data_IF_511037928559
#
_entry.id   IF_511037928559
#
_cell.length_a   1.000
_cell.length_b   1.000
_cell.length_c   1.000
_cell.angle_alpha   90.00
_cell.angle_beta   90.00
_cell.angle_gamma   90.00
#
_symmetry.space_group_name_H-M   'P 1'
#
loop_
_entity.id
_entity.type
_entity.pdbx_description
1 polymer ?
#
# COMPACT_ATOMS: atom_id res chain seq x y z
N UNK A 1 -27.12 10.34 -6.75
CA UNK A 1 -26.38 11.49 -7.16
C UNK A 1 -25.42 11.29 -6.02
N UNK A 2 -24.13 11.28 -6.76
CA UNK A 2 -22.90 11.15 -5.31
C UNK A 2 -23.34 12.39 -4.50
N UNK A 3 -22.76 12.35 -3.30
CA UNK A 3 -22.53 13.54 -2.31
C UNK A 3 -21.78 13.98 -3.18
N UNK A 4 -20.88 15.14 -2.21
CA UNK A 4 -19.65 16.46 -2.46
C UNK A 4 -18.44 15.75 -2.46
N UNK A 5 -18.52 14.81 -1.10
CA UNK A 5 -17.05 14.00 -0.66
C UNK A 5 -16.90 13.02 -2.02
N UNK A 6 -18.02 12.09 -2.70
CA UNK A 6 -17.36 10.99 -3.37
C UNK A 6 -17.15 11.71 -4.44
N UNK A 7 -17.83 12.81 -4.89
CA UNK A 7 -17.17 13.81 -6.27
C UNK A 7 -15.92 14.38 -5.99
N UNK A 8 -15.27 14.77 -5.07
CA UNK A 8 -13.90 15.33 -5.05
C UNK A 8 -12.76 14.63 -4.79
N UNK A 9 -13.45 13.15 -4.05
CA UNK A 9 -12.28 12.27 -4.21
C UNK A 9 -12.46 11.56 -5.78
N UNK A 10 -13.61 10.98 -6.32
CA UNK A 10 -13.31 10.41 -7.16
C UNK A 10 -12.92 11.33 -8.73
N UNK A 11 -13.63 12.47 -8.57
CA UNK A 11 -12.44 13.29 -9.79
C UNK A 11 -11.04 13.95 -9.72
N UNK A 12 -10.62 13.74 -8.34
CA UNK A 12 -9.31 14.14 -7.29
C UNK A 12 -8.23 12.32 -8.29
N UNK A 13 -9.11 11.48 -7.81
CA UNK A 13 -8.38 10.33 -8.52
C UNK A 13 -7.89 10.16 -10.03
N UNK A 14 -9.16 10.78 -10.85
CA UNK A 14 -9.27 10.62 -12.08
C UNK A 14 -7.74 11.96 -12.35
N UNK A 15 -7.97 13.30 -11.75
CA UNK A 15 -7.24 14.14 -12.34
C UNK A 15 -5.82 14.13 -11.65
N UNK A 16 -4.96 13.61 -10.97
CA UNK A 16 -4.01 13.58 -10.81
C UNK A 16 -2.99 13.13 -11.41
N UNK A 17 -3.11 11.75 -12.44
CA UNK A 17 -2.30 11.28 -13.13
C UNK A 17 -1.91 12.67 -14.27
N UNK A 18 -2.96 13.59 -14.81
CA UNK A 18 -2.75 14.59 -15.69
C UNK A 18 -2.28 15.89 -14.70
N UNK A 19 -2.50 16.34 -13.85
CA UNK A 19 -2.06 16.85 -12.76
C UNK A 19 -0.66 17.17 -12.87
N UNK A 20 -0.02 15.62 -13.35
CA UNK A 20 1.39 15.88 -12.99
C UNK A 20 2.13 14.92 -14.00
N UNK A 21 1.18 15.62 -15.63
CA UNK A 21 1.51 14.63 -16.83
C UNK A 21 2.30 13.29 -16.52
N UNK A 22 1.45 12.89 -15.94
CA UNK A 22 1.55 11.31 -15.65
C UNK A 22 3.33 10.70 -15.49
N UNK A 23 3.71 11.33 -14.41
CA UNK A 23 5.11 11.33 -13.49
C UNK A 23 4.62 11.72 -12.41
N UNK A 24 4.63 10.10 -11.87
CA UNK A 24 4.14 9.97 -10.49
C UNK A 24 5.98 9.94 -9.78
N UNK A 25 6.08 10.70 -8.50
CA UNK A 25 6.85 11.66 -7.42
C UNK A 25 6.49 11.91 -5.88
N UNK A 26 7.13 12.60 -5.23
CA UNK A 26 6.55 12.81 -3.82
C UNK A 26 5.68 13.63 -3.67
N UNK A 27 5.63 14.40 -4.87
CA UNK A 27 4.54 15.75 -5.40
C UNK A 27 3.51 14.68 -5.23
N UNK A 28 3.43 14.15 -6.29
CA UNK A 28 1.88 13.31 -6.88
C UNK A 28 1.19 12.23 -5.30
N UNK A 29 2.14 11.87 -4.56
CA UNK A 29 2.14 10.90 -3.80
C UNK A 29 1.70 11.63 -2.57
N UNK A 30 2.21 13.46 -2.31
CA UNK A 30 1.92 14.00 -1.29
C UNK A 30 0.66 14.60 -1.77
N UNK A 31 -0.32 14.94 -2.43
CA UNK A 31 -1.15 15.55 -3.46
C UNK A 31 -2.32 14.01 -3.31
N UNK A 32 -1.88 12.92 -3.39
CA UNK A 32 -2.87 12.07 -3.28
C UNK A 32 -3.23 11.27 -1.97
N UNK A 33 -2.15 11.51 -0.73
CA UNK A 33 -2.41 11.25 0.55
C UNK A 33 -3.25 12.59 1.25
N UNK A 34 -2.96 13.66 0.66
CA UNK A 34 -3.50 14.86 1.18
C UNK A 34 -5.24 14.71 0.92
N UNK A 35 -5.81 14.33 -0.68
CA UNK A 35 -7.12 14.14 -0.98
C UNK A 35 -7.75 13.09 -0.25
N UNK A 36 -6.56 11.64 0.04
CA UNK A 36 -7.38 10.46 1.02
C UNK A 36 -8.00 11.01 2.67
N UNK A 37 -6.76 12.01 3.10
CA UNK A 37 -7.05 12.45 4.67
C UNK A 37 -7.92 13.54 4.23
N UNK A 38 -8.57 14.17 3.39
CA UNK A 38 -9.41 15.36 3.36
C UNK A 38 -10.68 14.68 2.51
N UNK A 39 -10.86 13.47 2.47
CA UNK A 39 -11.71 12.61 1.98
C UNK A 39 -12.10 12.02 3.12
N UNK A 40 -11.53 11.53 4.26
CA UNK A 40 -12.15 10.40 5.26
C UNK A 40 -12.55 11.68 6.56
N UNK A 41 -12.45 12.97 6.45
CA UNK A 41 -13.06 14.00 7.00
C UNK A 41 -14.03 14.80 6.70
N UNK A 42 -14.80 13.98 4.95
CA UNK A 42 -15.47 14.99 4.74
C UNK A 42 -15.39 16.75 4.29
N UNK A 43 -14.03 16.38 3.82
CA UNK A 43 -13.39 18.26 3.85
C UNK A 43 -13.79 19.30 4.64
N UNK A 44 -14.08 18.56 5.75
CA UNK A 44 -14.05 18.85 6.99
C UNK A 44 -12.49 19.83 7.38
N UNK A 45 -12.50 20.87 7.74
CA UNK A 45 -10.91 21.62 8.11
C UNK A 45 -10.63 21.47 9.46
N UNK A 46 -11.80 21.26 10.54
CA UNK A 46 -11.36 21.31 11.80
C UNK A 46 -11.53 20.14 12.45
N UNK A 47 -11.97 19.01 11.40
CA UNK A 47 -12.01 17.48 11.83
C UNK A 47 -10.35 16.91 11.35
N UNK A 48 -9.80 17.99 9.99
CA UNK A 48 -8.56 17.56 9.52
C UNK A 48 -7.49 18.00 10.67
N UNK A 49 -7.52 18.83 11.32
CA UNK A 49 -6.97 19.52 12.40
C UNK A 49 -6.80 18.40 13.87
N UNK A 50 -8.20 17.97 13.53
CA UNK A 50 -8.14 16.94 14.64
C UNK A 50 -7.28 15.86 14.58
N UNK A 51 -7.17 15.17 13.63
CA UNK A 51 -6.10 14.32 12.70
C UNK A 51 -4.64 14.69 13.10
N UNK A 52 -4.34 16.04 12.66
CA UNK A 52 -3.09 16.44 12.49
C UNK A 52 -3.02 17.85 13.51
N UNK A 53 -3.10 17.28 15.10
CA UNK A 53 -3.32 18.35 15.67
C UNK A 53 -2.22 19.05 15.80
N UNK A 54 -0.89 19.11 15.20
CA UNK A 54 0.39 19.14 14.88
C UNK A 54 0.62 20.14 13.75
N UNK A 55 -0.31 20.87 12.98
CA UNK A 55 0.02 21.29 12.15
C UNK A 55 -0.07 19.86 10.38
N UNK A 56 0.02 20.53 9.70
CA UNK A 56 0.05 19.34 8.17
C UNK A 56 1.67 19.13 7.58
N UNK A 57 1.87 17.94 7.60
CA UNK A 57 3.46 17.72 7.21
C UNK A 57 3.64 18.54 6.15
N UNK A 58 5.16 19.01 5.87
CA UNK A 58 5.52 18.75 4.84
C UNK A 58 5.93 17.91 3.67
N UNK A 59 6.21 16.44 4.04
CA UNK A 59 6.23 15.74 3.53
C UNK A 59 5.06 14.82 3.61
N UNK A 60 5.10 13.31 2.97
CA UNK A 60 4.07 12.09 2.86
C UNK A 60 2.87 12.47 3.99
N UNK A 61 1.75 12.62 4.26
CA UNK A 61 1.05 12.44 5.32
C UNK A 61 0.68 11.19 5.88
N UNK A 62 0.70 10.96 7.10
CA UNK A 62 0.98 10.15 7.76
C UNK A 62 0.18 9.99 9.25
N UNK A 63 -0.95 9.88 9.33
CA UNK A 63 -1.58 9.76 10.87
C UNK A 63 -0.76 8.77 12.13
N UNK A 64 -0.29 8.05 11.78
CA UNK A 64 0.65 7.28 13.11
C UNK A 64 1.44 7.70 13.29
N UNK A 65 2.23 8.77 12.04
CA UNK A 65 3.06 9.78 13.29
C UNK A 65 2.39 11.06 13.94
N UNK A 66 1.35 11.21 13.19
CA UNK A 66 0.71 12.56 13.88
C UNK A 66 0.49 12.24 15.38
N UNK A 67 0.23 10.89 15.11
CA UNK A 67 -0.87 10.61 16.80
C UNK A 67 0.20 10.09 17.62
N UNK A 68 1.81 10.47 17.45
CA UNK A 68 2.75 9.67 18.25
C UNK A 68 3.12 8.36 17.90
N UNK A 69 2.81 7.51 16.94
CA UNK A 69 3.36 6.20 16.78
C UNK A 69 4.36 6.64 16.66
N UNK A 70 5.52 5.37 17.78
CA UNK A 70 7.24 5.31 17.60
C UNK A 70 7.27 3.74 17.84
N UNK A 71 8.66 3.49 16.67
CA UNK A 71 9.08 2.26 16.98
C UNK A 71 8.79 1.35 18.23
N UNK A 72 8.45 0.36 18.09
CA UNK A 72 7.89 -0.44 19.48
C UNK A 72 7.01 -0.06 20.11
N UNK A 73 6.05 0.99 19.78
CA UNK A 73 4.39 1.38 20.23
C UNK A 73 3.93 0.13 20.91
N UNK A 74 3.95 -1.11 19.71
CA UNK A 74 3.32 -2.60 20.15
C UNK A 74 4.09 -3.07 21.82
N UNK A 75 5.07 -2.56 22.44
CA UNK A 75 5.55 -2.97 23.31
C UNK A 75 4.94 -1.79 24.90
N UNK A 76 4.69 -0.88 24.41
CA UNK A 76 4.06 -0.41 25.45
C UNK A 76 2.98 -0.49 26.00
N UNK A 77 2.41 0.06 27.34
CA UNK A 77 1.71 -0.03 28.25
C UNK A 77 0.17 -0.06 26.92
N UNK A 78 -0.17 0.45 26.00
CA UNK A 78 -0.97 0.97 25.00
C UNK A 78 -0.88 -0.62 24.37
N UNK A 79 -0.40 -1.45 24.03
CA UNK A 79 -0.47 -2.20 23.48
C UNK A 79 -1.14 -3.47 24.33
N UNK A 80 -1.45 -3.65 25.49
CA UNK A 80 -2.12 -4.84 26.81
C UNK A 80 -3.73 -5.05 26.10
N UNK A 81 -3.98 -6.35 25.88
CA UNK A 81 -4.80 -6.87 25.64
C UNK A 81 -5.25 -6.84 23.54
N UNK A 82 -3.70 -6.12 22.99
CA UNK A 82 -3.37 -5.68 21.36
C UNK A 82 -3.04 -7.03 20.89
N UNK A 83 -2.96 -7.58 19.79
CA UNK A 83 -2.15 -8.28 18.91
C UNK A 83 -0.69 -7.55 18.90
N UNK A 84 0.51 -8.57 19.05
CA UNK A 84 1.66 -7.56 18.72
C UNK A 84 2.09 -7.51 17.53
N UNK A 85 1.96 -7.87 16.26
CA UNK A 85 1.84 -8.28 14.80
C UNK A 85 3.48 -7.50 14.55
N UNK A 86 4.34 -7.03 15.58
CA UNK A 86 5.71 -6.54 15.08
C UNK A 86 6.20 -7.40 13.63
N UNK A 87 6.31 -6.64 12.62
CA UNK A 87 6.67 -7.40 11.34
C UNK A 87 8.49 -7.84 11.48
N UNK A 88 8.93 -9.20 11.01
CA UNK A 88 10.16 -8.86 11.24
C UNK A 88 10.77 -8.98 10.28
N UNK A 89 12.06 -7.92 10.50
CA UNK A 89 12.77 -7.42 9.42
C UNK A 89 14.19 -8.75 9.27
N UNK A 90 14.57 -8.65 7.74
CA UNK A 90 15.57 -8.87 7.85
C UNK A 90 17.47 -9.35 8.50
N UNK A 91 17.46 -10.41 8.96
CA UNK A 91 18.67 -10.69 10.15
C UNK A 91 18.04 -10.97 11.45
N UNK A 92 16.51 -10.90 11.18
CA UNK A 92 15.72 -10.54 13.00
C UNK A 92 15.57 -11.82 13.73
N UNK A 93 15.49 -12.05 14.75
CA UNK A 93 15.48 -13.65 15.35
C UNK A 93 13.86 -13.96 15.23
N UNK A 94 13.41 -14.92 14.99
CA UNK A 94 12.00 -15.41 14.82
C UNK A 94 11.93 -16.36 16.36
N UNK A 95 10.93 -17.08 17.14
CA UNK A 95 10.67 -17.80 17.83
C UNK A 95 9.77 -18.50 17.80
N UNK A 96 10.20 -19.66 17.37
CA UNK A 96 9.00 -21.16 17.72
C UNK A 96 9.23 -22.07 18.87
N UNK A 97 8.10 -21.53 19.08
CA UNK A 97 8.00 -22.60 20.65
C UNK A 97 7.09 -23.63 19.66
N UNK A 98 7.73 -24.77 19.76
CA UNK A 98 7.38 -26.15 19.10
C UNK A 98 6.07 -26.94 19.66
N UNK A 99 5.98 -26.42 21.39
CA UNK A 99 5.22 -26.64 22.24
C UNK A 99 3.89 -26.41 22.05
N UNK A 100 4.27 -24.80 22.16
CA UNK A 100 3.35 -24.12 22.45
C UNK A 100 2.44 -23.94 20.83
N UNK A 101 2.66 -23.39 19.51
CA UNK A 101 2.64 -22.95 18.32
C UNK A 101 1.74 -24.43 18.34
N UNK A 102 0.50 -23.74 17.44
CA UNK A 102 -0.49 -24.89 16.66
C UNK A 102 0.25 -25.34 15.46
N UNK A 103 0.78 -24.99 14.91
CA UNK A 103 2.03 -25.20 13.85
C UNK A 103 3.01 -24.42 13.16
N UNK A 104 3.72 -24.77 12.33
CA UNK A 104 4.64 -24.11 11.88
C UNK A 104 5.19 -22.69 11.53
N UNK A 105 4.05 -22.06 11.08
CA UNK A 105 3.92 -20.78 10.98
C UNK A 105 3.56 -19.84 12.08
N UNK A 106 3.25 -20.10 13.26
CA UNK A 106 3.00 -19.41 14.61
C UNK A 106 4.71 -18.94 15.28
N UNK A 107 4.81 -17.80 15.19
CA UNK A 107 5.93 -17.17 15.62
C UNK A 107 5.93 -15.94 16.58
N UNK A 108 6.83 -15.89 17.30
CA UNK A 108 7.40 -14.60 18.21
C UNK A 108 8.37 -14.04 18.05
N UNK A 109 8.31 -12.76 18.44
CA UNK A 109 9.17 -11.97 18.33
C UNK A 109 10.10 -11.97 19.56
N UNK A 110 11.05 -11.87 19.98
CA UNK A 110 12.49 -11.80 20.90
C UNK A 110 11.39 -11.35 22.15
N UNK A 111 11.19 -10.11 22.31
CA UNK A 111 10.53 -9.14 23.02
C UNK A 111 9.09 -10.30 24.02
N UNK A 112 8.59 -10.65 23.07
CA UNK A 112 7.20 -11.42 23.48
C UNK A 112 7.92 -12.79 23.76
N UNK A 113 8.74 -13.36 23.27
CA UNK A 113 9.22 -14.46 23.45
C UNK A 113 9.47 -14.33 24.99
N UNK A 114 10.42 -13.58 25.43
CA UNK A 114 10.78 -13.10 27.03
C UNK A 114 9.87 -13.12 27.72
N UNK A 115 8.64 -12.25 26.61
CA UNK A 115 7.77 -11.78 27.94
C UNK A 115 6.56 -12.82 28.45
N UNK A 116 6.72 -14.31 27.90
CA UNK A 116 6.03 -15.24 27.61
C UNK A 116 6.71 -16.52 28.66
N UNK A 117 6.02 -17.25 29.42
CA UNK A 117 6.56 -18.40 30.07
C UNK A 117 6.66 -19.76 28.81
N UNK A 118 7.82 -19.91 28.80
CA UNK A 118 8.51 -21.15 27.55
C UNK A 118 9.34 -22.35 28.70
N UNK A 119 9.17 -21.99 29.89
CA UNK A 119 9.87 -23.08 30.51
C UNK A 119 9.77 -24.49 30.30
N UNK A 120 10.86 -25.35 30.17
CA UNK A 120 10.77 -26.98 29.81
C UNK A 120 9.79 -27.05 28.56
N UNK A 121 9.94 -25.86 27.46
CA UNK A 121 9.47 -26.49 26.36
C UNK A 121 10.34 -26.68 25.15
N UNK A 122 9.69 -27.02 24.31
CA UNK A 122 11.05 -26.98 22.82
C UNK A 122 10.74 -25.85 22.55
N UNK A 123 11.82 -25.35 22.03
CA UNK A 123 11.18 -24.34 20.34
C UNK A 123 12.61 -24.26 19.74
N UNK A 124 12.52 -23.73 18.51
CA UNK A 124 13.27 -23.58 17.58
C UNK A 124 13.69 -21.65 17.63
N UNK A 125 14.91 -21.47 17.01
CA UNK A 125 15.30 -19.74 16.81
C UNK A 125 15.74 -20.02 14.87
N UNK A 126 14.94 -18.81 14.19
CA UNK A 126 15.18 -19.10 12.51
C UNK A 126 15.22 -17.46 12.47
N UNK A 127 15.93 -17.08 11.42
CA UNK A 127 16.27 -15.43 11.20
C UNK A 127 15.65 -15.42 9.95
N UNK A 128 14.78 -14.76 10.34
CA UNK A 128 14.04 -13.86 9.12
C UNK A 128 14.65 -12.91 7.89
N UNK A 129 14.13 -13.47 6.66
CA UNK A 129 14.39 -12.93 5.30
C UNK A 129 14.08 -11.45 5.49
N UNK A 130 13.09 -11.20 5.96
CA UNK A 130 12.42 -9.98 5.92
C UNK A 130 10.84 -9.52 5.46
N UNK A 131 9.98 -9.14 5.99
CA UNK A 131 9.07 -8.78 5.30
C UNK A 131 8.52 -10.12 5.15
N UNK A 132 8.56 -11.44 5.81
CA UNK A 132 8.01 -12.38 5.48
C UNK A 132 6.96 -13.01 6.97
N UNK A 133 6.42 -12.33 8.03
CA UNK A 133 5.84 -12.81 8.62
C UNK A 133 5.72 -11.28 9.86
N UNK A 134 4.36 -11.76 10.78
CA UNK A 134 4.51 -11.07 11.76
C UNK A 134 4.51 -11.49 13.20
N UNK A 135 4.93 -11.37 14.51
CA UNK A 135 4.49 -11.74 15.64
C UNK A 135 2.95 -12.11 15.66
N UNK A 136 2.68 -13.39 16.45
CA UNK A 136 1.39 -14.06 16.81
C UNK A 136 1.45 -13.89 17.93
N UNK A 137 1.84 -13.03 19.23
CA UNK A 137 1.69 -13.08 20.07
C UNK A 137 0.10 -11.75 20.54
N UNK A 138 -0.71 -12.82 21.32
CA UNK A 138 -1.96 -12.09 21.31
C UNK A 138 -2.68 -12.55 20.38
N UNK A 139 -2.63 -13.53 19.61
CA UNK A 139 -3.40 -14.31 18.76
C UNK A 139 -3.58 -15.64 19.14
N UNK A 140 -5.00 -15.66 20.01
CA UNK A 140 -5.35 -16.68 20.62
C UNK A 140 -5.31 -17.93 19.95
N UNK A 141 -5.43 -17.71 18.14
CA UNK A 141 -5.81 -19.24 17.33
C UNK A 141 -4.41 -19.62 17.22
N UNK A 142 -3.15 -18.87 17.08
CA UNK A 142 -1.94 -19.32 17.01
C UNK A 142 -1.31 -20.40 17.97
N UNK A 143 -1.83 -20.57 19.49
CA UNK A 143 -1.31 -21.52 20.66
C UNK A 143 -2.20 -22.66 20.88
N UNK A 144 -1.91 -23.59 21.00
CA UNK A 144 -2.13 -24.86 21.33
C UNK A 144 -2.65 -24.35 22.99
N UNK A 145 -1.85 -23.75 23.54
CA UNK A 145 -2.72 -23.39 25.33
C UNK A 145 -2.39 -22.00 25.11
N UNK A 146 -3.43 -20.68 26.28
CA UNK A 146 -2.92 -19.36 26.17
C UNK A 146 -1.22 -19.11 26.37
N UNK A 147 -1.36 -18.02 25.65
CA UNK A 147 0.15 -17.78 25.77
C UNK A 147 -0.16 -16.28 26.48
N UNK A 148 0.68 -16.51 27.92
CA UNK A 148 0.19 -15.31 29.08
C UNK A 148 2.21 -14.12 28.41
N UNK A 149 1.97 -13.20 27.70
CA UNK A 149 2.80 -12.13 27.33
C UNK A 149 2.41 -11.01 28.73
N UNK A 150 3.42 -10.86 29.16
CA UNK A 150 3.50 -9.67 30.21
C UNK A 150 3.25 -7.96 29.46
N UNK A 151 3.19 -8.05 28.26
CA UNK A 151 3.14 -7.16 26.88
C UNK A 151 1.80 -7.26 26.86
N UNK A 152 1.80 -7.80 25.92
CA UNK A 152 0.06 -7.90 25.15
C UNK A 152 -1.14 -9.17 26.02
N UNK A 153 -0.93 -9.63 26.96
CA UNK A 153 -2.09 -10.11 27.65
C UNK A 153 -3.07 -8.58 28.40
N UNK A 154 -4.50 -8.93 28.53
CA UNK A 154 -4.66 -8.17 29.12
C UNK A 154 -5.17 -8.74 30.86
N UNK A 155 -4.87 -8.28 31.93
CA UNK A 155 -5.08 -8.56 33.30
C UNK A 155 -6.25 -8.35 33.99
N UNK A 156 -7.17 -7.45 33.21
CA UNK A 156 -8.31 -7.25 33.33
C UNK A 156 -8.16 -5.98 34.73
N UNK A 157 -7.02 -5.59 35.03
CA UNK A 157 -6.83 -4.17 35.93
C UNK A 157 -7.38 -2.92 35.44
N UNK A 158 -7.46 -2.97 34.66
CA UNK A 158 -8.38 -2.16 33.79
C UNK A 158 -9.86 -1.77 33.83
N UNK A 159 -10.30 -2.02 35.01
CA UNK A 159 -11.45 -1.59 35.27
C UNK A 159 -11.39 0.31 35.30
N UNK A 160 -10.93 0.75 33.90
CA UNK A 160 -11.39 1.95 33.22
C UNK A 160 -12.56 1.67 33.20
N UNK A 161 -13.00 3.07 34.11
CA UNK A 161 -14.93 3.81 33.95
C UNK A 161 -14.75 3.32 32.12
N UNK A 162 -16.25 2.72 31.82
CA UNK A 162 -16.53 2.79 30.82
C UNK A 162 -16.35 4.24 29.95
N UNK A 163 -15.28 4.70 29.77
CA UNK A 163 -15.23 6.07 29.06
C UNK A 163 -16.35 6.33 27.74
N UNK A 164 -17.54 7.21 28.50
CA UNK A 164 -18.62 7.79 28.01
C UNK A 164 -18.22 7.63 26.49
N UNK A 165 -18.38 6.27 25.41
CA UNK A 165 -18.23 5.95 24.23
C UNK A 165 -18.41 7.72 23.38
N UNK A 166 -17.38 8.30 23.37
CA UNK A 166 -17.81 9.43 22.55
C UNK A 166 -17.96 9.17 21.69
N UNK A 167 -19.09 9.14 20.81
CA UNK A 167 -19.41 8.55 19.70
C UNK A 167 -18.98 9.14 18.58
N UNK A 168 -18.49 8.79 17.79
CA UNK A 168 -17.37 9.37 16.19
C UNK A 168 -19.27 9.44 15.93
N UNK A 169 -19.34 11.21 15.32
CA UNK A 169 -20.05 11.56 15.01
C UNK A 169 -20.82 10.90 13.45
N UNK A 170 -21.84 10.46 13.27
CA UNK A 170 -22.54 9.35 12.25
C UNK A 170 -22.18 9.86 10.97
N UNK A 171 -22.39 10.83 10.80
CA UNK A 171 -21.72 11.53 9.74
C UNK A 171 -19.78 11.47 9.22
N UNK A 172 -19.23 11.35 10.10
CA UNK A 172 -17.99 11.26 10.00
C UNK A 172 -17.73 9.64 9.86
N UNK A 173 -17.86 9.08 10.63
CA UNK A 173 -18.00 7.42 10.28
C UNK A 173 -18.76 7.16 8.48
N UNK A 174 -19.57 7.54 8.12
CA UNK A 174 -19.81 7.92 6.68
C UNK A 174 -18.79 7.97 6.04
N UNK A 175 -18.26 8.97 6.04
CA UNK A 175 -16.99 9.54 5.25
C UNK A 175 -16.22 8.75 5.27
N UNK A 176 -15.54 8.68 6.68
CA UNK A 176 -14.69 6.98 6.69
C UNK A 176 -14.97 6.25 5.81
N UNK A 177 -15.86 5.73 6.21
CA UNK A 177 -16.60 4.27 4.91
C UNK A 177 -16.47 4.36 3.70
N UNK A 178 -17.20 5.85 3.30
CA UNK A 178 -17.31 6.29 1.81
C UNK A 178 -15.87 6.16 1.31
N UNK A 179 -14.89 6.98 2.26
CA UNK A 179 -13.66 7.22 1.67
C UNK A 179 -12.94 5.64 1.36
N UNK A 180 -12.57 5.23 1.92
CA UNK A 180 -11.95 3.65 1.99
C UNK A 180 -13.22 2.79 1.13
N UNK A 181 -14.08 2.84 1.01
CA UNK A 181 -14.81 1.97 0.37
C UNK A 181 -14.37 2.41 -1.07
N UNK A 182 -14.61 3.67 -1.58
CA UNK A 182 -14.38 4.21 -2.50
C UNK A 182 -12.99 3.93 -3.28
N UNK A 183 -11.91 4.33 -2.30
CA UNK A 183 -10.14 3.84 -2.68
C UNK A 183 -9.80 2.36 -3.04
N UNK A 184 -10.45 1.63 -2.15
CA UNK A 184 -10.87 0.07 -2.73
C UNK A 184 -11.13 -0.33 -3.96
N UNK A 185 -12.32 0.51 -4.01
CA UNK A 185 -12.94 0.09 -5.70
C UNK A 185 -12.08 0.70 -6.70
N UNK A 186 -11.40 1.83 -6.67
CA UNK A 186 -10.36 2.45 -7.29
C UNK A 186 -8.96 1.64 -7.96
N UNK A 187 -8.41 0.97 -6.37
CA UNK A 187 -7.36 -0.07 -6.33
C UNK A 187 -8.05 -1.02 -7.02
N UNK A 188 -8.93 -2.09 -7.12
CA UNK A 188 -9.85 -3.35 -7.69
C UNK A 188 -9.52 -2.70 -9.27
N UNK A 189 -10.40 -1.55 -9.39
CA UNK A 189 -10.37 -0.61 -11.16
C UNK A 189 -8.41 -1.02 -11.53
N UNK A 190 -8.12 -0.42 -10.80
CA UNK A 190 -6.22 -0.18 -11.13
C UNK A 190 -5.77 -1.09 -11.91
N UNK A 191 -5.42 -2.55 -10.56
CA UNK A 191 -5.24 -3.37 -10.23
C UNK A 191 -5.60 -4.73 -11.24
N UNK A 192 -6.91 -4.70 -11.28
CA UNK A 192 -7.78 -5.94 -12.72
C UNK A 192 -7.04 -6.05 -13.97
N UNK A 193 -6.62 -4.38 -14.67
CA UNK A 193 -5.82 -3.71 -15.30
C UNK A 193 -4.85 -4.11 -15.90
N UNK A 194 -4.07 -4.63 -14.77
CA UNK A 194 -2.73 -4.02 -14.71
C UNK A 194 -2.16 -5.91 -14.73
N UNK A 195 -1.03 -5.48 -15.86
CA UNK A 195 -0.31 -7.24 -16.05
C UNK A 195 -0.09 -8.54 -15.28
N UNK A 196 -0.77 -9.06 -15.15
CA UNK A 196 -0.72 -10.30 -14.94
C UNK A 196 0.39 -10.72 -15.62
N UNK A 197 0.41 -11.27 -16.70
CA UNK A 197 1.61 -11.80 -17.43
C UNK A 197 2.61 -11.10 -17.95
N UNK A 198 3.91 -10.98 -17.25
CA UNK A 198 4.85 -9.35 -17.53
C UNK A 198 5.46 -10.19 -18.50
N UNK A 199 5.21 -11.53 -19.35
CA UNK A 199 5.93 -12.00 -20.24
C UNK A 199 5.28 -12.42 -21.53
N UNK A 200 3.80 -11.13 -21.86
CA UNK A 200 3.53 -11.53 -22.94
C UNK A 200 4.12 -10.85 -24.31
N UNK A 201 4.02 -10.91 -25.47
CA UNK A 201 4.58 -10.61 -26.38
C UNK A 201 3.82 -8.53 -26.66
N UNK A 202 4.63 -7.55 -26.94
CA UNK A 202 4.12 -6.26 -26.74
C UNK A 202 3.83 -5.91 -28.03
N UNK A 203 2.68 -6.04 -28.73
CA UNK A 203 1.78 -5.71 -29.75
C UNK A 203 1.71 -3.96 -29.53
N UNK A 204 1.60 -3.13 -30.69
CA UNK A 204 0.89 -1.47 -30.55
C UNK A 204 -0.90 -1.77 -30.60
N UNK A 205 -1.46 -3.29 -31.15
CA UNK A 205 -2.49 -2.96 -31.15
C UNK A 205 -3.08 -3.54 -29.49
N UNK A 206 -2.33 -4.70 -28.99
CA UNK A 206 -2.76 -4.71 -27.76
C UNK A 206 -2.59 -3.68 -26.55
N UNK A 207 -1.71 -3.07 -26.80
CA UNK A 207 -1.56 -1.70 -25.97
C UNK A 207 -2.47 -0.46 -25.78
N UNK A 208 -2.47 -0.33 -27.03
CA UNK A 208 -3.61 0.68 -27.35
C UNK A 208 -5.31 0.20 -26.54
N UNK A 209 -5.79 -1.37 -26.52
CA UNK A 209 -6.60 -2.09 -26.18
C UNK A 209 -6.52 -1.88 -24.61
N UNK A 210 -5.85 -2.39 -24.39
CA UNK A 210 -5.46 -2.42 -22.41
C UNK A 210 -5.60 -0.72 -22.25
N UNK A 211 -5.05 0.11 -22.92
CA UNK A 211 -5.45 1.85 -22.87
C UNK A 211 -6.72 2.02 -22.99
N UNK A 212 -7.32 1.54 -23.61
CA UNK A 212 -9.13 1.57 -23.65
C UNK A 212 -9.61 1.01 -22.24
N UNK A 213 -9.60 -0.32 -22.14
CA UNK A 213 -10.23 -1.42 -21.51
C UNK A 213 -9.94 -1.10 -19.73
N UNK A 214 -8.77 0.06 -19.61
CA UNK A 214 -8.62 0.62 -18.40
C UNK A 214 -8.94 1.88 -17.91
N UNK A 215 -9.71 2.67 -18.58
CA UNK A 215 -10.64 3.60 -18.88
C UNK A 215 -11.56 3.59 -17.25
N UNK A 216 -11.51 4.41 -16.45
CA UNK A 216 -12.40 4.59 -15.72
C UNK A 216 -13.60 5.31 -16.11
N UNK A 217 -15.22 4.75 -15.72
CA UNK A 217 -16.57 5.68 -16.18
C UNK A 217 -17.08 6.52 -14.85
N UNK A 218 -17.58 7.26 -15.97
CA UNK A 218 -17.98 8.50 -15.34
C UNK A 218 -19.42 8.10 -13.91
N UNK A 219 -19.87 6.87 -14.46
CA UNK A 219 -20.67 6.90 -13.02
C UNK A 219 -20.75 6.52 -11.30
N UNK A 220 -19.24 6.29 -11.42
CA UNK A 220 -18.53 5.70 -9.97
C UNK A 220 -17.79 6.80 -9.58
N UNK A 221 -17.23 7.33 -10.54
CA UNK A 221 -16.09 8.57 -9.79
C UNK A 221 -16.32 9.98 -9.92
N UNK A 222 -17.71 10.45 -11.11
CA UNK A 222 -17.93 12.11 -10.88
C UNK A 222 -17.41 11.75 -12.09
N UNK A 223 -16.75 11.74 -12.99
CA UNK A 223 -16.19 12.33 -14.20
C UNK A 223 -15.57 10.94 -14.70
N UNK A 224 -15.40 10.66 -16.02
CA UNK A 224 -14.83 9.45 -16.87
C UNK A 224 -13.04 9.62 -17.52
N UNK A 225 -12.59 8.73 -18.07
CA UNK A 225 -11.45 9.25 -18.42
C UNK A 225 -11.94 9.37 -20.18
N UNK A 226 -11.19 10.04 -21.13
CA UNK A 226 -11.64 11.05 -22.20
C UNK A 226 -10.69 10.06 -22.94
N UNK A 227 -10.69 9.75 -24.27
CA UNK A 227 -10.04 9.41 -25.84
C UNK A 227 -9.22 10.18 -25.25
N UNK A 228 -7.96 10.15 -25.55
CA UNK A 228 -6.55 11.18 -25.95
C UNK A 228 -6.15 10.88 -27.27
N UNK A 229 -6.36 12.22 -28.51
CA UNK A 229 -5.51 12.31 -29.31
C UNK A 229 -4.22 11.11 -29.70
N UNK A 230 -3.27 11.93 -28.94
CA UNK A 230 -1.97 11.51 -28.42
C UNK A 230 -1.79 10.84 -27.21
N UNK A 231 -2.04 9.86 -26.46
CA UNK A 231 -1.48 9.26 -25.15
C UNK A 231 -0.13 9.40 -25.21
N UNK A 232 0.57 9.51 -24.03
CA UNK A 232 1.91 9.10 -23.58
C UNK A 232 1.88 7.43 -23.07
N UNK A 233 2.93 7.27 -23.36
CA UNK A 233 3.28 5.63 -22.90
C UNK A 233 3.97 5.40 -22.03
N UNK A 234 4.47 4.35 -21.43
CA UNK A 234 5.79 4.21 -20.06
C UNK A 234 6.01 2.77 -20.63
N UNK A 235 7.26 2.77 -20.48
CA UNK A 235 7.99 1.33 -20.50
C UNK A 235 8.47 1.43 -18.93
N UNK A 236 8.18 0.00 -18.54
CA UNK A 236 8.40 -0.33 -17.23
C UNK A 236 9.33 -1.59 -17.22
N UNK A 237 10.47 -1.49 -16.53
CA UNK A 237 11.51 -2.47 -16.12
C UNK A 237 11.06 -3.35 -14.29
N UNK A 238 10.81 -4.97 -14.59
CA UNK A 238 10.44 -5.37 -13.28
C UNK A 238 11.79 -5.87 -12.84
N UNK A 239 11.76 -6.38 -11.54
CA UNK A 239 12.76 -7.15 -10.84
C UNK A 239 12.74 -8.44 -11.19
N UNK A 240 13.95 -9.39 -11.25
CA UNK A 240 13.53 -10.78 -11.72
C UNK A 240 15.08 -11.55 -10.82
N UNK A 241 15.76 -10.82 -9.24
CA UNK A 241 16.36 -11.78 -8.25
C UNK A 241 17.38 -12.75 -9.41
N UNK A 242 17.67 -12.35 -10.82
CA UNK A 242 18.49 -13.13 -11.36
C UNK A 242 19.76 -12.57 -11.93
N UNK A 243 19.35 -10.76 -12.32
CA UNK A 243 20.32 -10.17 -13.19
C UNK A 243 21.05 -9.41 -12.14
N UNK A 244 22.25 -9.10 -12.19
CA UNK A 244 23.40 -8.08 -11.18
C UNK A 244 22.75 -6.46 -11.41
N UNK A 245 22.65 -5.98 -10.61
CA UNK A 245 22.24 -4.09 -10.30
C UNK A 245 23.16 -3.88 -11.55
N UNK A 246 24.96 -4.30 -11.46
CA UNK A 246 25.72 -3.94 -12.98
C UNK A 246 25.22 -4.10 -14.50
N UNK A 247 24.23 -5.54 -14.73
CA UNK A 247 24.23 -5.80 -15.78
C UNK A 247 23.04 -4.88 -16.07
N UNK A 248 22.13 -4.85 -14.88
CA UNK A 248 20.77 -4.27 -15.47
C UNK A 248 21.02 -2.87 -15.74
N UNK A 249 21.95 -2.20 -14.71
CA UNK A 249 22.30 -0.92 -15.30
C UNK A 249 23.13 -0.34 -16.56
N UNK A 250 23.95 -1.23 -17.25
CA UNK A 250 24.65 -1.38 -18.14
C UNK A 250 23.70 -1.60 -19.62
N UNK A 251 22.32 -2.14 -19.31
CA UNK A 251 21.35 -2.27 -20.27
C UNK A 251 20.27 -1.52 -20.33
N UNK A 252 20.14 -0.75 -19.14
CA UNK A 252 19.23 0.34 -19.31
C UNK A 252 19.60 1.61 -19.91
N UNK A 253 21.07 2.09 -19.90
CA UNK A 253 21.94 3.04 -20.01
C UNK A 253 21.94 3.54 -21.49
N UNK A 254 22.00 1.35 -22.33
CA UNK A 254 22.32 1.71 -24.04
C UNK A 254 20.73 1.49 -23.96
N UNK A 255 19.63 1.39 -23.55
CA UNK A 255 18.48 0.66 -24.02
C UNK A 255 17.67 2.41 -24.50
N UNK A 256 17.83 2.89 -23.44
CA UNK A 256 17.27 4.36 -23.36
C UNK A 256 18.43 5.67 -23.71
N UNK A 257 19.53 5.41 -24.11
CA UNK A 257 20.36 6.40 -25.06
C UNK A 257 20.96 7.26 -23.80
N UNK A 258 20.88 6.98 -22.31
CA UNK A 258 21.23 7.62 -21.42
C UNK A 258 22.65 7.54 -20.58
N UNK A 259 23.58 8.15 -19.98
CA UNK A 259 24.13 7.72 -19.11
C UNK A 259 24.59 6.17 -18.25
N UNK A 260 25.46 6.14 -17.74
CA UNK A 260 25.79 4.96 -16.73
C UNK A 260 25.21 5.41 -15.60
N UNK A 261 24.94 5.97 -14.80
CA UNK A 261 24.79 6.78 -14.03
C UNK A 261 22.60 7.08 -13.92
N UNK A 262 22.16 7.04 -15.04
CA UNK A 262 20.84 6.65 -15.12
C UNK A 262 20.58 5.74 -15.10
N UNK A 263 21.16 4.66 -15.44
CA UNK A 263 20.82 3.21 -15.59
C UNK A 263 21.28 2.55 -14.12
N UNK A 264 22.59 3.34 -13.58
CA UNK A 264 22.51 2.70 -12.09
C UNK A 264 21.17 3.35 -11.47
N UNK A 265 21.17 4.17 -11.55
CA UNK A 265 19.60 4.81 -10.34
C UNK A 265 18.69 3.89 -10.69
N UNK A 266 18.43 3.92 -12.30
CA UNK A 266 17.28 2.68 -12.44
C UNK A 266 17.44 1.80 -12.12
N UNK A 267 18.75 0.87 -11.94
CA UNK A 267 19.12 -0.55 -11.79
C UNK A 267 18.21 -0.58 -10.07
N UNK A 268 19.16 0.27 -9.20
CA UNK A 268 18.93 0.52 -7.73
C UNK A 268 17.28 0.62 -7.05
N UNK A 269 16.72 1.20 -8.40
CA UNK A 269 15.02 1.48 -8.10
C UNK A 269 14.11 0.14 -8.21
N UNK A 270 14.87 -0.64 -9.37
CA UNK A 270 14.46 -1.71 -9.73
C UNK A 270 14.26 -2.62 -8.64
N UNK A 271 15.36 -2.85 -7.97
CA UNK A 271 15.86 -3.63 -6.89
C UNK A 271 14.99 -3.40 -5.51
N UNK A 272 15.18 -2.19 -5.04
CA UNK A 272 14.22 -1.45 -4.37
C UNK A 272 12.69 -1.61 -3.79
N UNK A 273 12.44 -1.02 -4.92
CA UNK A 273 11.21 -1.21 -5.47
C UNK A 273 10.26 -2.60 -5.86
N UNK A 274 10.77 -3.27 -6.78
CA UNK A 274 10.65 -4.44 -7.50
C UNK A 274 9.93 -3.81 -9.28
N UNK A 275 9.75 -2.43 -9.43
CA UNK A 275 10.39 -1.83 -10.43
C UNK A 275 10.60 -0.52 -10.59
N UNK A 276 10.49 -0.51 -12.75
CA UNK A 276 10.95 1.00 -12.43
C UNK A 276 10.01 1.55 -13.78
N UNK A 277 9.87 3.05 -13.74
CA UNK A 277 9.95 3.81 -15.55
C UNK A 277 11.18 3.76 -16.00
N UNK A 278 11.36 3.02 -16.72
CA UNK A 278 12.45 3.61 -17.54
C UNK A 278 12.86 4.55 -19.07
N UNK A 279 11.29 4.24 -19.37
CA UNK A 279 11.23 5.78 -20.34
C UNK A 279 9.91 6.02 -20.78
N UNK A 280 9.42 7.08 -20.66
CA UNK A 280 7.95 7.32 -21.48
C UNK A 280 8.10 8.51 -22.90
N UNK A 281 7.21 8.35 -23.25
CA UNK A 281 7.20 8.85 -24.88
C UNK A 281 5.62 8.50 -25.49
N UNK A 282 5.49 9.73 -26.39
CA UNK A 282 3.92 9.78 -27.63
C UNK A 282 4.51 8.45 -28.66
N UNK A 283 5.71 8.55 -29.23
CA UNK A 283 5.94 7.60 -29.77
C UNK A 283 6.35 5.74 -29.22
N UNK A 284 5.10 5.02 -29.07
CA UNK A 284 4.65 3.96 -28.63
C UNK A 284 5.84 2.74 -29.40
N UNK A 285 5.87 3.22 -30.72
CA UNK A 285 7.37 2.28 -31.29
C UNK A 285 8.39 2.68 -31.24
N UNK A 286 8.84 3.77 -30.80
CA UNK A 286 10.35 4.10 -30.32
C UNK A 286 10.43 3.17 -28.92
N UNK A 287 9.20 2.97 -27.45
CA UNK A 287 9.50 2.60 -26.59
C UNK A 287 9.29 0.87 -26.66
N UNK A 288 8.68 0.68 -27.77
CA UNK A 288 8.51 -1.24 -28.56
C UNK A 288 10.38 -1.65 -28.60
N UNK A 289 10.86 -0.17 -29.20
CA UNK A 289 12.41 -0.39 -29.80
C UNK A 289 13.40 -0.40 -27.77
N UNK A 290 13.04 0.23 -27.44
CA UNK A 290 13.64 0.09 -26.32
C UNK A 290 13.31 -0.70 -25.15
N UNK A 291 11.86 -1.24 -25.29
CA UNK A 291 11.84 -2.44 -24.35
C UNK A 291 12.29 -3.79 -25.41
N UNK A 292 11.97 -3.79 -26.38
CA UNK A 292 13.14 -4.93 -27.18
C UNK A 292 14.89 -4.95 -26.55
N UNK A 293 15.60 -3.78 -26.53
CA UNK A 293 17.15 -3.85 -26.61
C UNK A 293 17.08 -4.37 -25.06
N UNK A 294 16.05 -3.65 -24.11
CA UNK A 294 16.28 -4.32 -22.80
C UNK A 294 15.84 -5.84 -22.67
N UNK A 295 15.43 -6.56 -22.84
CA UNK A 295 14.56 -7.90 -23.03
C UNK A 295 16.19 -8.84 -24.03
N UNK A 296 17.29 -8.21 -24.57
CA UNK A 296 18.20 -8.70 -24.65
C UNK A 296 19.05 -9.52 -23.54
N UNK A 297 19.15 -8.77 -22.61
CA UNK A 297 19.46 -9.85 -21.22
C UNK A 297 18.76 -10.65 -20.74
N UNK A 298 16.86 -10.54 -20.86
CA UNK A 298 16.18 -11.77 -20.51
C UNK A 298 15.87 -11.28 -19.53
N UNK A 299 15.63 -9.77 -18.91
CA UNK A 299 15.45 -8.86 -17.82
C UNK A 299 13.56 -9.02 -18.39
N UNK A 300 12.65 -8.54 -17.51
CA UNK A 300 11.10 -8.68 -17.99
C UNK A 300 10.64 -6.84 -18.04
N UNK A 301 9.79 -5.91 -18.66
CA UNK A 301 9.71 -5.35 -19.05
C UNK A 301 7.97 -5.01 -19.24
N UNK A 302 7.16 -4.01 -19.33
CA UNK A 302 5.71 -3.89 -19.78
C UNK A 302 5.93 -2.35 -20.61
N UNK A 303 4.86 -2.29 -21.45
CA UNK A 303 5.02 -1.18 -22.12
C UNK A 303 3.08 -0.66 -21.93
N UNK A 304 2.95 0.24 -21.68
CA UNK A 304 1.47 0.11 -21.28
C UNK A 304 0.96 2.03 -21.08
N UNK A 305 0.10 2.60 -21.17
CA UNK A 305 -0.14 3.97 -21.16
C UNK A 305 0.60 4.33 -19.90
N UNK A 306 0.96 5.55 -19.91
CA UNK A 306 1.70 6.19 -18.96
C UNK A 306 0.26 6.96 -17.73
N UNK A 307 -0.80 6.98 -18.13
CA UNK A 307 -1.99 7.01 -16.83
C UNK A 307 -2.00 6.16 -16.08
N UNK A 308 -1.82 5.08 -16.77
CA UNK A 308 -2.18 3.63 -15.85
C UNK A 308 -1.34 3.40 -15.04
N UNK A 309 -0.01 3.61 -15.88
CA UNK A 309 1.50 3.02 -14.97
C UNK A 309 1.05 3.95 -13.26
N UNK A 310 0.89 5.49 -13.70
CA UNK A 310 0.91 6.39 -12.54
C UNK A 310 -0.04 5.84 -11.76
N UNK A 311 -1.21 5.42 -12.16
CA UNK A 311 -2.27 4.78 -10.80
C UNK A 311 -1.97 3.68 -10.44
N UNK A 312 -1.12 2.65 -11.34
CA UNK A 312 -0.62 1.61 -10.47
C UNK A 312 0.52 1.97 -9.67
N UNK A 313 1.04 3.27 -9.34
CA UNK A 313 1.98 3.83 -8.31
C UNK A 313 0.97 4.40 -7.14
N UNK A 314 -0.24 5.22 -7.47
CA UNK A 314 -1.40 5.44 -7.07
C UNK A 314 -1.59 4.17 -5.66
N UNK A 315 -1.79 3.17 -6.63
CA UNK A 315 -2.12 1.93 -5.69
C UNK A 315 -1.36 1.52 -4.83
N UNK A 316 0.32 1.66 -5.17
CA UNK A 316 1.25 1.60 -4.06
C UNK A 316 1.09 2.58 -3.10
N UNK A 317 1.19 4.01 -3.03
CA UNK A 317 0.71 4.75 -1.41
C UNK A 317 -0.76 4.78 -1.44
N UNK A 318 -1.50 4.02 -1.45
CA UNK A 318 -2.78 3.96 -1.01
C UNK A 318 -2.47 2.53 -0.31
N UNK A 319 -2.17 1.88 -0.24
CA UNK A 319 -1.64 0.89 0.50
C UNK A 319 -0.99 1.06 1.78
N UNK A 320 0.20 1.65 1.37
CA UNK A 320 0.84 2.25 2.66
C UNK A 320 -0.28 2.98 3.08
N UNK A 321 -0.86 4.21 2.74
CA UNK A 321 -2.01 4.99 3.05
C UNK A 321 -3.10 3.63 4.37
N UNK A 322 -3.16 3.03 3.42
CA UNK A 322 -4.60 1.72 4.19
C UNK A 322 -3.55 1.45 6.02
N UNK A 323 -2.77 1.07 5.05
CA UNK A 323 -1.34 0.25 6.41
C UNK A 323 -1.56 1.26 7.20
N UNK A 324 -1.12 2.30 7.33
CA UNK A 324 -1.00 3.93 7.97
C UNK A 324 -1.70 4.05 8.87
N UNK A 325 -2.93 3.70 8.34
CA UNK A 325 -4.23 4.21 8.88
C UNK A 325 -4.99 3.41 9.88
N UNK A 326 -4.51 2.24 9.70
CA UNK A 326 -5.06 0.72 10.49
C UNK A 326 -4.83 0.91 11.70
N UNK A 327 -3.85 1.19 12.05
CA UNK A 327 -3.33 1.24 13.41
C UNK A 327 -4.15 2.48 14.39
N UNK A 328 -4.37 3.73 13.71
CA UNK A 328 -4.39 4.76 14.17
C UNK A 328 -6.53 4.95 14.89
N UNK A 329 -6.71 6.10 15.79
CA UNK A 329 -7.46 6.36 16.52
C UNK A 329 -8.46 7.57 15.85
N UNK A 330 -9.67 7.71 16.02
CA UNK A 330 -10.02 8.84 15.17
C UNK A 330 -11.14 9.43 16.96
N UNK A 331 -10.64 10.42 17.44
CA UNK A 331 -11.34 10.54 18.24
C UNK A 331 -10.84 9.96 19.77
N UNK A 332 -12.11 9.01 20.29
CA UNK A 332 -11.86 8.11 21.16
C UNK A 332 -11.98 6.63 20.48
N UNK A 333 -12.00 6.36 18.94
CA UNK A 333 -12.43 5.31 18.46
C UNK A 333 -10.69 4.92 18.05
N UNK A 334 -10.36 3.85 18.43
CA UNK A 334 -9.15 3.07 18.03
C UNK A 334 -9.64 1.62 17.21
N UNK A 335 -11.02 1.28 16.68
CA UNK A 335 -11.05 0.23 16.09
C UNK A 335 -11.84 0.61 14.58
N UNK A 336 -12.56 1.92 14.27
CA UNK A 336 -13.47 2.40 13.15
C UNK A 336 -12.52 2.49 12.12
N UNK A 337 -11.55 2.83 11.77
CA UNK A 337 -10.68 2.54 10.50
C UNK A 337 -9.97 1.11 10.57
N UNK A 338 -9.84 0.65 11.31
CA UNK A 338 -9.52 -1.06 11.05
C UNK A 338 -11.11 -1.61 10.77
N UNK A 339 -11.84 -1.95 11.21
CA UNK A 339 -12.93 -2.40 11.32
C UNK A 339 -13.40 -2.08 9.93
N UNK A 340 -13.59 -0.65 9.08
CA UNK A 340 -14.26 -0.67 8.16
C UNK A 340 -13.08 -1.03 7.03
N UNK A 341 -12.00 -1.11 6.98
CA UNK A 341 -10.60 -1.35 6.32
C UNK A 341 -10.54 -3.05 6.30
N UNK A 342 -11.43 -3.33 7.32
CA UNK A 342 -11.39 -5.09 7.39
C UNK A 342 -13.16 -5.39 6.06
N UNK A 343 -13.56 -4.28 6.89
CA UNK A 343 -15.51 -4.87 5.91
C UNK A 343 -15.42 -4.35 4.30
N UNK A 344 -14.84 -3.61 4.00
CA UNK A 344 -14.13 -2.99 2.93
C UNK A 344 -13.86 -3.93 1.96
N UNK A 345 -12.43 -4.90 2.65
CA UNK A 345 -11.78 -5.76 1.97
C UNK A 345 -12.28 -6.95 1.86
N UNK A 346 -13.92 -7.40 2.52
CA UNK A 346 -14.69 -8.93 2.09
C UNK A 346 -15.75 -7.97 1.70
N UNK A 347 -15.91 -6.88 1.14
CA UNK A 347 -16.89 -6.18 0.46
C UNK A 347 -16.69 -6.35 -0.92
N UNK A 348 -17.89 -6.70 -1.78
CA UNK A 348 -18.13 -7.06 -3.35
C UNK A 348 -17.42 -5.76 -4.16
N UNK A 349 -15.97 -6.07 -4.88
CA UNK A 349 -16.06 -4.76 -6.09
C UNK A 349 -17.02 -4.03 -6.76
N UNK A 350 -17.46 -2.85 -6.53
CA UNK A 350 -18.22 -1.81 -7.55
C UNK A 350 -17.36 -1.70 -8.49
N UNK A 351 -17.20 -2.50 -9.30
CA UNK A 351 -16.27 -1.74 -10.92
C UNK A 351 -16.87 -0.59 -11.55
N UNK A 352 -16.13 0.22 -11.61
CA UNK A 352 -15.84 1.61 -12.59
C UNK A 352 -15.05 1.70 -13.75
N UNK A 353 -13.97 0.53 -14.09
CA UNK A 353 -13.53 0.77 -15.43
C UNK A 353 -14.79 -0.23 -16.42
N UNK A 354 -14.02 -0.27 -17.47
CA UNK A 354 -14.54 -0.59 -18.87
C UNK A 354 -14.88 -2.21 -18.80
N UNK A 355 -13.60 -3.03 -18.20
CA UNK A 355 -13.31 -4.45 -18.29
C UNK A 355 -14.61 -5.32 -18.22
N UNK A 356 -15.19 -5.76 -19.37
CA UNK A 356 -15.76 -6.99 -19.19
C UNK A 356 -15.77 -7.80 -18.25
#
# INVERSE_FOLDING_TARGET
MLTECERKLGEGLLRLPFEHGCRYGPEAERDLLELLFRSLVGFDEDRLRQLFPNGFPEGPWKLAEAQGAQEGAEYTEAARGKRCGHIFRAGEATYRCVTCAVDDTCVLCSKCFDASDHSDHQYQISLSSGNCGCCDCGDDEAWRYPLFCAIHTDRGDTKGKQRAQTHLPSDWAENIRLTISRVMDYFCDVISCSPEQLRLPKTEDGIRQDEVASRLTGDWYGGGDHAEEEPEWACALWNDEKHTIRDVANQVARACRERIRFGEKKAYETNDIGRTVVRQSKDLSQLLKVSQVLEQIKVTTTVRSARDTFREQMCGTIVEWLSDIAGCTVLEDDQILRHVICEELLSPWRQGSVLD
#
